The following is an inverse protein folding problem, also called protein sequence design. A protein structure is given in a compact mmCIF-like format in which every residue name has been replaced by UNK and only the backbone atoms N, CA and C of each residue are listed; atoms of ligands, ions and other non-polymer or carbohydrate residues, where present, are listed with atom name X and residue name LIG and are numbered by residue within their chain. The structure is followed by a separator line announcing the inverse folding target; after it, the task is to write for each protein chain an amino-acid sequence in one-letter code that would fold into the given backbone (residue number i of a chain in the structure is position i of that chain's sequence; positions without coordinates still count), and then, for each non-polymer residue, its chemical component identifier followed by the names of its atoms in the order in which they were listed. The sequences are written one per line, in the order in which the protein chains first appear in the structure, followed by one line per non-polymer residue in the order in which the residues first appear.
data_IF_738189481086
#
_entry.id   IF_738189481086
#
_cell.length_a   1.000
_cell.length_b   1.000
_cell.length_c   1.000
_cell.angle_alpha   90.00
_cell.angle_beta   90.00
_cell.angle_gamma   90.00
#
_symmetry.space_group_name_H-M   'P 1'
#
loop_
_entity.id
_entity.type
_entity.pdbx_description
1 polymer ?
#
# COMPACT_ATOMS: atom_id res chain seq x y z
N UNK A 1 10.43 -26.00 -28.83
CA UNK A 1 9.49 -24.86 -27.78
C UNK A 1 11.25 -24.46 -27.53
N UNK A 2 11.26 -23.08 -27.25
CA UNK A 2 12.57 -22.46 -27.30
C UNK A 2 13.05 -21.83 -25.68
N UNK A 3 13.73 -23.15 -24.92
CA UNK A 3 14.60 -22.76 -23.51
C UNK A 3 14.39 -21.01 -23.52
N UNK A 4 14.80 -20.50 -24.10
CA UNK A 4 14.96 -18.73 -24.22
C UNK A 4 13.35 -18.63 -23.85
N UNK A 5 12.30 -18.63 -23.88
CA UNK A 5 10.98 -18.34 -24.37
C UNK A 5 10.47 -18.65 -22.44
N UNK A 6 11.06 -19.48 -22.17
CA UNK A 6 10.70 -20.20 -20.99
C UNK A 6 11.66 -19.46 -19.90
N UNK A 7 12.83 -18.86 -19.78
CA UNK A 7 13.88 -17.93 -19.15
C UNK A 7 12.66 -16.78 -18.96
N UNK A 8 12.09 -16.10 -20.02
CA UNK A 8 11.89 -14.87 -20.11
C UNK A 8 10.49 -14.82 -19.42
N UNK A 9 9.56 -16.16 -19.60
CA UNK A 9 8.60 -15.74 -18.60
C UNK A 9 8.60 -15.79 -17.21
N UNK A 10 9.94 -16.61 -16.93
CA UNK A 10 10.28 -16.73 -15.33
C UNK A 10 10.71 -15.52 -14.89
N UNK A 11 11.50 -14.69 -15.73
CA UNK A 11 11.95 -13.37 -15.10
C UNK A 11 10.71 -12.30 -15.25
N UNK A 12 9.91 -12.83 -16.17
CA UNK A 12 8.86 -11.70 -15.64
C UNK A 12 7.56 -12.13 -14.39
N UNK A 13 7.83 -13.40 -14.11
CA UNK A 13 6.71 -13.94 -12.86
C UNK A 13 7.80 -12.74 -11.70
N UNK A 14 9.27 -12.89 -12.03
CA UNK A 14 9.83 -12.24 -10.75
C UNK A 14 10.05 -10.76 -10.46
N UNK A 15 9.87 -10.14 -11.83
CA UNK A 15 9.12 -8.47 -11.93
C UNK A 15 7.70 -8.79 -11.01
N UNK A 16 7.06 -9.41 -11.42
CA UNK A 16 5.37 -8.88 -10.43
C UNK A 16 5.50 -9.04 -9.30
N UNK A 17 6.15 -10.61 -8.80
CA UNK A 17 6.48 -10.57 -7.38
C UNK A 17 7.45 -9.36 -6.74
N UNK A 18 8.57 -8.52 -7.16
CA UNK A 18 9.07 -7.59 -6.94
C UNK A 18 8.10 -6.15 -6.84
N UNK A 19 7.25 -5.89 -7.95
CA UNK A 19 6.45 -5.45 -7.98
C UNK A 19 5.32 -4.98 -6.78
N UNK A 20 4.46 -6.13 -6.11
CA UNK A 20 3.45 -6.45 -5.29
C UNK A 20 4.48 -6.01 -3.82
N UNK A 21 6.21 -6.30 -3.91
CA UNK A 21 6.47 -5.97 -2.93
C UNK A 21 7.13 -4.42 -2.74
N UNK A 22 7.19 -4.17 -3.57
CA UNK A 22 7.68 -2.42 -3.56
C UNK A 22 6.45 -1.72 -3.51
N UNK A 23 5.07 -2.16 -3.89
CA UNK A 23 3.66 -1.30 -3.68
C UNK A 23 3.51 -1.62 -2.43
N UNK A 24 3.54 -2.27 -1.38
CA UNK A 24 3.69 -3.20 0.27
C UNK A 24 4.52 -2.17 0.50
N UNK A 25 5.73 -1.91 0.15
CA UNK A 25 6.72 -0.90 1.11
C UNK A 25 6.34 0.48 1.05
N UNK A 26 6.05 0.24 -0.17
CA UNK A 26 5.33 2.37 -0.43
C UNK A 26 4.21 2.61 0.35
N UNK A 27 3.04 1.75 0.96
CA UNK A 27 2.33 1.92 2.18
C UNK A 27 2.58 2.15 3.24
N UNK A 28 3.56 1.26 3.48
CA UNK A 28 4.22 1.25 4.99
C UNK A 28 5.24 2.75 5.28
N UNK A 29 5.53 2.56 4.30
CA UNK A 29 6.20 4.11 4.28
C UNK A 29 5.78 5.50 4.55
N UNK A 30 4.53 5.28 3.40
CA UNK A 30 3.47 6.36 3.86
C UNK A 30 2.78 6.54 5.34
N UNK A 31 2.31 5.11 5.95
CA UNK A 31 1.63 5.14 6.94
C UNK A 31 2.95 5.56 8.06
N UNK A 32 3.52 4.95 8.01
CA UNK A 32 5.08 5.01 9.08
C UNK A 32 4.98 6.97 9.35
N UNK A 33 5.43 7.38 8.15
CA UNK A 33 5.19 8.88 7.96
C UNK A 33 4.31 9.93 8.42
N UNK A 34 2.91 9.26 8.22
CA UNK A 34 1.54 9.49 8.62
C UNK A 34 1.08 9.57 9.85
N UNK A 35 1.07 8.48 10.43
CA UNK A 35 1.40 8.08 11.36
C UNK A 35 2.16 9.00 12.70
N UNK A 36 3.80 8.82 12.45
CA UNK A 36 4.44 9.02 13.31
C UNK A 36 4.26 10.80 13.94
N UNK A 37 4.21 11.72 12.21
CA UNK A 37 3.83 13.14 12.45
C UNK A 37 2.81 13.30 13.60
N UNK A 38 1.61 12.38 13.08
CA UNK A 38 0.63 12.57 13.87
C UNK A 38 0.24 12.26 15.13
N UNK A 39 1.07 11.37 15.88
CA UNK A 39 1.02 10.80 17.06
C UNK A 39 2.56 11.43 17.85
N UNK A 40 3.68 11.37 17.27
CA UNK A 40 4.95 11.91 18.10
C UNK A 40 5.10 12.98 18.01
N UNK A 41 4.51 14.19 19.10
CA UNK A 41 4.45 15.32 18.56
C UNK A 41 5.90 16.02 19.45
N UNK A 42 6.87 14.74 20.21
CA UNK A 42 8.60 15.20 20.71
C UNK A 42 8.83 13.92 20.64
N UNK A 43 10.31 13.72 20.24
CA UNK A 43 10.90 12.89 19.63
C UNK A 43 11.94 12.45 21.14
N UNK A 44 11.60 11.39 21.36
CA UNK A 44 12.15 11.06 22.47
C UNK A 44 12.77 9.15 22.22
N UNK A 45 13.90 8.75 23.40
CA UNK A 45 14.52 7.84 23.07
C UNK A 45 13.59 6.63 22.84
N UNK A 46 12.15 6.73 23.37
CA UNK A 46 11.52 5.55 23.11
C UNK A 46 10.24 6.07 23.20
N UNK A 47 9.08 5.53 22.60
CA UNK A 47 7.53 5.54 22.44
C UNK A 47 6.75 5.45 24.04
N UNK A 48 6.27 6.24 24.17
CA UNK A 48 5.55 6.78 25.66
C UNK A 48 4.59 5.83 25.19
N UNK A 49 3.46 5.34 26.41
CA UNK A 49 2.38 4.37 26.23
C UNK A 49 1.61 4.86 25.56
N UNK A 50 1.21 6.30 25.86
CA UNK A 50 0.07 6.96 24.91
C UNK A 50 0.39 7.10 23.65
N UNK A 51 2.15 7.36 23.04
CA UNK A 51 2.22 7.47 21.40
C UNK A 51 1.95 5.93 20.84
N UNK A 52 2.67 4.94 21.73
CA UNK A 52 2.40 3.68 21.29
C UNK A 52 0.97 3.31 20.94
N UNK A 53 -0.11 3.72 21.68
CA UNK A 53 -1.80 3.27 21.07
C UNK A 53 -1.99 4.62 20.42
N UNK A 54 -1.52 5.49 20.73
CA UNK A 54 -2.23 6.56 19.02
C UNK A 54 -2.08 5.80 17.74
N UNK A 55 -0.54 5.02 18.12
CA UNK A 55 0.42 4.70 16.52
C UNK A 55 -0.54 3.21 15.79
N UNK A 56 -0.59 2.43 16.90
CA UNK A 56 -1.86 1.49 16.82
C UNK A 56 -2.70 1.94 16.07
N UNK A 57 -3.74 2.90 16.68
CA UNK A 57 -4.76 3.44 16.51
C UNK A 57 -4.93 3.73 14.64
N UNK A 58 -3.63 4.46 14.58
CA UNK A 58 -3.97 5.57 13.14
C UNK A 58 -3.35 4.66 12.30
N UNK A 59 -2.31 3.22 12.60
CA UNK A 59 -2.06 2.44 11.63
C UNK A 59 -3.57 1.75 11.54
N UNK A 60 -4.35 1.72 12.11
CA UNK A 60 -5.38 0.43 11.39
C UNK A 60 -6.57 1.25 11.04
N UNK A 61 -6.55 3.09 11.25
CA UNK A 61 -7.28 3.62 10.87
C UNK A 61 -6.82 3.84 9.28
N UNK A 62 -5.75 3.87 9.27
CA UNK A 62 -4.52 4.22 7.64
C UNK A 62 -4.94 3.11 6.67
N UNK A 63 -4.98 1.76 7.27
CA UNK A 63 -5.12 0.49 6.49
C UNK A 63 -6.59 0.28 6.00
N UNK A 64 -7.66 0.54 7.10
CA UNK A 64 -9.46 1.00 6.66
C UNK A 64 -9.44 1.69 5.65
N UNK A 65 -8.98 2.74 6.00
CA UNK A 65 -9.00 4.12 5.00
C UNK A 65 -8.56 3.79 3.20
N UNK A 66 -7.64 3.26 3.36
CA UNK A 66 -6.72 2.89 2.16
C UNK A 66 -7.61 1.64 1.38
N UNK A 67 -8.01 0.86 2.02
CA UNK A 67 -8.79 -0.47 1.82
C UNK A 67 -10.07 0.48 0.71
N UNK A 68 -10.52 0.81 1.87
CA UNK A 68 -11.90 1.57 1.37
C UNK A 68 -11.82 2.47 0.12
N UNK A 69 -11.20 3.92 0.24
CA UNK A 69 -10.67 4.16 -1.04
C UNK A 69 -10.08 3.64 -2.04
N UNK A 70 -9.12 2.40 -1.92
CA UNK A 70 -8.99 1.20 -3.37
C UNK A 70 -10.18 0.57 -3.72
N UNK A 71 -10.98 0.10 -3.21
CA UNK A 71 -12.34 -0.51 -3.32
C UNK A 71 -13.26 0.44 -4.58
N UNK A 72 -13.36 1.90 -3.73
CA UNK A 72 -14.08 2.48 -4.28
C UNK A 72 -13.95 3.24 -5.46
N UNK A 73 -12.20 3.26 -5.30
CA UNK A 73 -11.81 3.82 -6.52
C UNK A 73 -11.78 3.00 -8.05
N UNK A 74 -11.58 1.63 -7.65
CA UNK A 74 -12.05 0.53 -8.59
C UNK A 74 -12.63 0.28 -9.02
N UNK A 75 -13.98 0.62 -8.30
CA UNK A 75 -15.47 0.31 -8.90
C UNK A 75 -15.99 1.56 -9.91
N UNK A 76 -15.29 3.10 -9.18
CA UNK A 76 -15.21 3.69 -10.27
C UNK A 76 -14.65 3.92 -11.79
N UNK A 77 -13.55 2.87 -11.65
CA UNK A 77 -12.57 3.14 -12.70
C UNK A 77 -13.37 1.86 -13.92
N UNK A 78 -14.25 0.98 -13.24
CA UNK A 78 -15.17 0.04 -14.32
C UNK A 78 -16.19 0.68 -14.62
N UNK A 79 -16.46 1.54 -13.89
CA UNK A 79 -17.68 2.50 -14.37
C UNK A 79 -17.23 3.52 -15.54
N UNK A 80 -16.33 3.92 -15.43
CA UNK A 80 -16.12 4.51 -16.49
C UNK A 80 -15.56 3.75 -18.02
N UNK A 81 -15.13 2.39 -17.84
CA UNK A 81 -14.66 1.84 -18.85
C UNK A 81 -16.20 1.38 -19.64
N UNK A 82 -17.24 1.46 -18.68
CA UNK A 82 -18.86 1.45 -19.53
C UNK A 82 -19.09 2.54 -19.86
N UNK A 83 -18.70 3.96 -20.03
CA UNK A 83 -18.99 4.70 -20.70
C UNK A 83 -18.21 4.90 -21.98
N UNK A 84 -17.51 4.63 -22.54
CA UNK A 84 -17.00 4.17 -24.27
C UNK A 84 -18.47 3.60 -24.79
N UNK A 85 -19.23 3.44 -24.96
CA UNK A 85 -20.23 2.24 -25.83
C UNK A 85 -21.50 3.08 -26.00
N UNK A 86 -21.64 4.13 -25.96
CA UNK A 86 -22.99 5.27 -26.52
C UNK A 86 -22.68 6.15 -27.39
#
# INVERSE_FOLDING_TARGET
MNENSESSIQALEKLQVLQKIIESQKIVVKMTSKCFKHCVPNVGKSLSQKEQACLWSCAQRFLESTDFINRRSSENIRNVSNVDSD
#
